data_IF_305835777001
#
_entry.id   IF_305835777001
#
_cell.length_a   1.000
_cell.length_b   1.000
_cell.length_c   1.000
_cell.angle_alpha   90.00
_cell.angle_beta   90.00
_cell.angle_gamma   90.00
#
_symmetry.space_group_name_H-M   'P 1'
#
loop_
_entity.id
_entity.type
_entity.pdbx_description
1 polymer ?
#
# COMPACT_ATOMS: atom_id res chain seq x y z
N UNK A 1 35.63 -6.20 26.23
CA UNK A 1 34.99 -5.27 26.15
C UNK A 1 35.63 -4.09 25.32
N UNK A 2 34.61 -4.28 23.90
CA UNK A 2 35.37 -3.76 22.79
C UNK A 2 34.76 -2.64 22.25
N UNK A 3 35.12 -1.22 22.86
CA UNK A 3 34.09 -0.70 22.83
C UNK A 3 34.68 0.32 21.29
N UNK A 4 32.85 -0.11 20.54
CA UNK A 4 33.21 0.50 19.15
C UNK A 4 33.24 2.27 18.57
N UNK A 5 34.14 2.50 18.58
CA UNK A 5 33.88 3.89 18.35
C UNK A 5 33.20 4.51 17.35
N UNK A 6 32.67 5.27 17.78
CA UNK A 6 31.13 5.77 16.56
C UNK A 6 32.14 6.63 15.53
N UNK A 7 31.79 5.78 14.32
CA UNK A 7 32.34 5.82 12.87
C UNK A 7 32.10 7.45 12.71
N UNK A 8 33.17 8.67 13.05
CA UNK A 8 33.05 9.82 12.92
C UNK A 8 32.50 9.92 10.85
N UNK A 9 31.70 10.46 11.44
CA UNK A 9 31.12 10.66 9.50
C UNK A 9 31.72 11.97 9.15
N UNK A 10 32.29 11.21 7.60
CA UNK A 10 32.75 12.66 6.90
C UNK A 10 31.55 13.55 6.75
N UNK A 11 32.69 14.32 6.60
CA UNK A 11 31.94 15.97 6.95
C UNK A 11 31.28 16.30 5.19
N UNK A 12 30.11 16.59 4.69
CA UNK A 12 29.88 16.49 3.64
C UNK A 12 30.38 18.09 2.66
N UNK A 13 30.77 17.67 1.50
CA UNK A 13 31.36 18.90 0.98
C UNK A 13 30.59 19.98 1.19
N UNK A 14 30.40 21.24 0.70
CA UNK A 14 29.89 22.44 0.69
C UNK A 14 28.33 22.10 -0.74
N UNK A 15 29.11 20.94 -1.96
CA UNK A 15 28.69 21.35 -2.89
C UNK A 15 27.56 20.21 -2.78
N UNK A 16 28.30 18.65 -2.30
CA UNK A 16 26.97 17.50 -2.02
C UNK A 16 25.90 18.00 -1.37
N UNK A 17 25.90 19.51 0.14
CA UNK A 17 25.20 19.72 0.51
C UNK A 17 24.11 20.65 -0.08
N UNK A 18 24.71 21.33 -1.17
CA UNK A 18 23.57 22.16 -1.89
C UNK A 18 22.52 21.15 -2.91
N UNK A 19 23.63 20.02 -3.60
CA UNK A 19 22.67 19.29 -4.47
C UNK A 19 22.03 18.42 -3.14
N UNK A 20 21.93 17.94 -2.45
CA UNK A 20 21.14 16.92 -1.61
C UNK A 20 19.79 17.97 -0.99
N UNK A 21 20.27 19.12 -0.72
CA UNK A 21 18.94 20.38 -0.29
C UNK A 21 18.12 20.59 -1.59
N UNK A 22 18.68 20.95 -2.78
CA UNK A 22 18.07 21.11 -4.05
C UNK A 22 17.10 19.78 -4.00
N UNK A 23 17.26 18.18 -3.90
CA UNK A 23 16.80 16.85 -4.34
C UNK A 23 15.82 16.94 -3.57
N UNK A 24 15.92 17.38 -2.22
CA UNK A 24 15.10 17.62 -1.03
C UNK A 24 13.75 18.38 -1.15
N UNK A 25 14.13 19.09 -1.86
CA UNK A 25 13.19 20.45 -2.27
C UNK A 25 12.39 20.47 -3.11
N UNK A 26 13.26 19.97 -4.27
CA UNK A 26 12.19 19.47 -5.45
C UNK A 26 11.65 18.18 -5.11
N UNK A 27 11.85 17.74 -4.71
CA UNK A 27 11.12 15.81 -4.20
C UNK A 27 9.95 16.65 -3.36
N UNK A 28 9.91 17.09 -2.25
CA UNK A 28 9.00 18.17 -1.53
C UNK A 28 7.66 18.73 -2.66
N UNK A 29 8.10 19.50 -3.40
CA UNK A 29 7.72 20.23 -4.45
C UNK A 29 6.94 19.09 -5.34
N UNK A 30 7.23 17.89 -6.04
CA UNK A 30 6.89 17.45 -6.60
C UNK A 30 5.93 16.53 -5.75
N UNK A 31 5.92 15.86 -4.66
CA UNK A 31 5.17 15.19 -3.56
C UNK A 31 3.60 16.28 -3.45
N UNK A 32 3.84 17.72 -2.90
CA UNK A 32 3.33 18.46 -2.79
C UNK A 32 1.94 18.71 -4.16
N UNK A 33 2.69 18.93 -5.27
CA UNK A 33 2.45 18.92 -6.44
C UNK A 33 1.17 17.61 -6.46
N UNK A 34 1.52 16.63 -6.33
CA UNK A 34 0.78 15.58 -6.74
C UNK A 34 -0.08 15.55 -5.33
N UNK A 35 -0.30 15.81 -3.88
CA UNK A 35 -0.88 15.90 -2.81
C UNK A 35 -1.64 16.80 -3.50
N UNK A 36 -1.75 18.07 -4.16
CA UNK A 36 -2.75 19.47 -4.67
C UNK A 36 -3.71 18.67 -5.20
N UNK A 37 -3.00 17.96 -6.61
CA UNK A 37 -4.13 17.59 -7.66
C UNK A 37 -4.90 16.57 -6.87
N UNK A 38 -5.05 15.21 -5.94
CA UNK A 38 -4.77 14.55 -5.30
C UNK A 38 -6.44 15.07 -4.65
N UNK A 39 -6.30 16.33 -3.66
CA UNK A 39 -7.12 16.92 -3.38
C UNK A 39 -7.47 17.84 -4.02
N UNK A 40 -7.67 18.21 -5.01
CA UNK A 40 -8.82 19.04 -5.82
C UNK A 40 -9.24 17.40 -6.54
N UNK A 41 -8.95 16.24 -7.10
CA UNK A 41 -9.64 15.29 -7.59
C UNK A 41 -11.12 14.94 -6.42
N UNK A 42 -10.22 14.86 -4.97
CA UNK A 42 -11.34 14.49 -3.95
C UNK A 42 -12.27 15.65 -4.09
N UNK A 43 -11.82 16.76 -4.27
CA UNK A 43 -13.02 17.94 -3.80
C UNK A 43 -13.77 18.11 -4.92
N UNK A 44 -13.47 17.83 -6.00
CA UNK A 44 -14.13 18.26 -7.28
C UNK A 44 -15.46 17.64 -7.42
N UNK A 45 -16.91 18.60 -7.73
CA UNK A 45 -17.73 17.05 -7.22
C UNK A 45 -17.80 16.52 -8.85
N UNK A 46 -18.04 15.48 -8.72
CA UNK A 46 -18.24 14.63 -9.93
C UNK A 46 -19.76 14.10 -10.15
N UNK A 47 -20.49 14.31 -11.23
CA UNK A 47 -22.04 13.35 -11.07
C UNK A 47 -21.29 12.08 -11.13
N UNK A 48 -22.10 11.72 -10.61
CA UNK A 48 -22.46 10.08 -10.24
C UNK A 48 -22.42 9.22 -12.00
N UNK A 49 -21.39 9.07 -12.28
CA UNK A 49 -21.35 8.64 -14.09
C UNK A 49 -22.02 6.80 -13.02
N UNK A 50 -22.94 6.87 -14.57
CA UNK A 50 -24.12 5.19 -14.32
C UNK A 50 -23.24 4.26 -14.42
N UNK A 51 -21.74 4.74 -14.03
CA UNK A 51 -20.64 3.14 -14.46
C UNK A 51 -21.00 2.23 -13.05
N UNK A 52 -21.62 0.99 -13.69
CA UNK A 52 -22.55 -0.10 -13.34
C UNK A 52 -21.59 -0.24 -11.57
N UNK A 53 -21.73 -0.20 -10.64
CA UNK A 53 -21.30 -0.49 -9.11
C UNK A 53 -20.64 -1.76 -9.22
N UNK A 54 -19.45 -1.46 -8.76
CA UNK A 54 -18.60 -2.54 -8.12
C UNK A 54 -19.19 -3.81 -7.37
N UNK A 55 -20.17 -3.13 -6.99
CA UNK A 55 -21.11 -4.14 -5.66
C UNK A 55 -22.62 -4.09 -6.98
N UNK A 56 -22.92 -5.37 -7.67
CA UNK A 56 -23.93 -5.44 -8.50
C UNK A 56 -25.59 -4.63 -7.65
N UNK A 57 -25.71 -4.19 -8.73
CA UNK A 57 -27.28 -3.42 -8.54
C UNK A 57 -28.20 -4.92 -7.75
N UNK A 58 -28.61 -4.56 -6.81
CA UNK A 58 -29.81 -5.38 -6.23
C UNK A 58 -30.93 -4.61 -6.30
N UNK A 59 -31.81 -4.32 -6.53
CA UNK A 59 -33.02 -3.08 -6.58
C UNK A 59 -33.63 -3.23 -5.14
N UNK A 60 -34.30 -1.66 -4.75
CA UNK A 60 -35.08 -1.52 -3.98
C UNK A 60 -34.74 -1.92 -1.98
N UNK A 61 -33.20 -1.74 -1.79
CA UNK A 61 -33.33 -1.81 -0.42
C UNK A 61 -32.15 -1.24 0.57
N UNK A 62 -32.37 -0.47 1.01
CA UNK A 62 -31.33 0.75 1.64
C UNK A 62 -30.63 -0.29 2.36
N UNK A 63 -29.20 -0.51 1.24
CA UNK A 63 -28.09 -1.08 1.72
C UNK A 63 -27.16 -0.29 2.56
N UNK A 64 -26.62 -0.81 3.44
CA UNK A 64 -25.76 -0.37 5.15
C UNK A 64 -24.63 0.53 4.85
N UNK A 65 -23.97 -0.12 2.83
CA UNK A 65 -23.07 0.56 2.78
C UNK A 65 -23.02 1.72 1.55
N UNK A 66 -24.18 2.11 1.63
CA UNK A 66 -24.25 2.79 -0.11
C UNK A 66 -23.38 4.01 0.43
N UNK A 67 -22.83 4.95 1.53
CA UNK A 67 -22.28 6.29 1.62
C UNK A 67 -20.81 5.45 1.52
N UNK A 68 -20.76 4.42 1.55
CA UNK A 68 -19.13 4.03 0.88
C UNK A 68 -19.22 3.46 -0.22
N UNK A 69 -20.00 2.81 -1.13
CA UNK A 69 -20.19 2.72 -2.28
C UNK A 69 -19.76 4.04 -3.10
N UNK A 70 -20.95 4.96 -2.71
CA UNK A 70 -20.79 6.64 -3.74
C UNK A 70 -19.43 6.83 -3.01
N UNK A 71 -18.74 6.94 -2.34
CA UNK A 71 -17.45 7.14 -2.24
C UNK A 71 -16.23 6.95 -2.97
N UNK A 72 -16.42 5.31 -2.90
CA UNK A 72 -15.83 4.33 -3.94
C UNK A 72 -15.83 4.78 -5.37
N UNK A 73 -17.04 5.39 -5.53
CA UNK A 73 -17.16 5.44 -6.60
C UNK A 73 -16.77 6.74 -7.17
N UNK A 74 -17.30 7.54 -6.55
CA UNK A 74 -15.87 9.20 -6.51
C UNK A 74 -14.78 9.44 -6.68
N UNK A 75 -13.85 8.22 -5.70
CA UNK A 75 -12.66 8.07 -5.97
C UNK A 75 -12.03 7.59 -7.02
N UNK A 76 -12.99 6.49 -7.91
CA UNK A 76 -12.61 5.81 -9.10
C UNK A 76 -11.91 7.04 -10.41
N UNK A 77 -11.40 6.30 -11.26
CA UNK A 77 -10.93 7.39 -11.90
C UNK A 77 -9.83 8.05 -11.34
N UNK A 78 -9.49 8.11 -10.53
CA UNK A 78 -8.05 9.52 -9.92
C UNK A 78 -6.49 9.24 -10.63
N UNK A 79 -6.56 8.40 -11.26
CA UNK A 79 -5.27 8.09 -12.15
C UNK A 79 -5.35 9.43 -13.59
N UNK A 80 -6.77 9.12 -14.06
CA UNK A 80 -7.06 9.86 -15.37
C UNK A 80 -7.06 11.22 -15.00
N UNK A 81 -7.30 11.47 -13.49
CA UNK A 81 -7.14 13.36 -13.50
C UNK A 81 -6.13 14.10 -14.17
N UNK A 82 -6.41 14.82 -15.10
CA UNK A 82 -4.73 15.91 -14.82
C UNK A 82 -3.75 15.38 -15.30
N UNK A 83 -2.99 14.29 -15.33
CA UNK A 83 -2.05 13.42 -15.91
C UNK A 83 -1.95 12.88 -15.00
N UNK A 84 -2.11 12.88 -13.49
CA UNK A 84 -1.92 12.67 -12.21
C UNK A 84 -1.34 11.01 -12.23
N UNK A 85 -1.78 9.83 -12.70
CA UNK A 85 -1.24 9.06 -12.97
C UNK A 85 0.65 9.43 -13.25
N UNK A 86 0.56 9.50 -14.73
CA UNK A 86 1.67 9.98 -15.41
C UNK A 86 2.85 11.15 -14.65
N UNK A 87 2.07 11.30 -13.71
CA UNK A 87 3.26 12.28 -12.78
C UNK A 87 3.27 11.75 -11.61
N UNK A 88 2.60 10.65 -10.73
CA UNK A 88 3.10 10.07 -9.84
C UNK A 88 4.33 9.12 -10.09
N UNK A 89 3.72 8.32 -12.02
CA UNK A 89 4.78 7.37 -12.63
C UNK A 89 6.21 8.15 -11.96
N UNK A 90 6.55 8.57 -12.90
CA UNK A 90 7.55 9.59 -13.03
C UNK A 90 8.36 10.54 -11.65
N UNK A 91 7.41 10.86 -10.77
CA UNK A 91 7.91 11.81 -9.10
C UNK A 91 7.97 10.34 -8.44
N UNK A 92 7.41 9.42 -8.51
CA UNK A 92 8.28 7.77 -7.76
C UNK A 92 9.68 6.94 -8.08
N UNK A 93 9.64 7.33 -9.43
CA UNK A 93 10.60 6.89 -10.37
C UNK A 93 11.84 7.83 -9.62
N UNK A 94 11.56 8.85 -9.58
CA UNK A 94 13.27 9.90 -8.75
C UNK A 94 13.70 9.12 -7.62
N UNK A 95 12.77 8.19 -6.51
CA UNK A 95 13.16 7.71 -5.61
C UNK A 95 14.57 6.83 -5.44
N UNK A 96 14.39 6.25 -6.62
CA UNK A 96 15.83 5.34 -7.23
C UNK A 96 17.27 6.55 -6.87
N UNK A 97 17.09 7.85 -6.98
CA UNK A 97 18.08 8.18 -6.38
C UNK A 97 18.45 8.00 -5.35
N UNK A 98 17.48 7.78 -4.11
CA UNK A 98 17.95 7.90 -2.62
C UNK A 98 18.50 6.64 -2.60
N UNK A 99 18.25 5.70 -3.29
CA UNK A 99 18.83 4.54 -2.73
C UNK A 99 20.47 4.49 -3.43
N UNK A 100 20.51 5.04 -4.48
CA UNK A 100 21.70 5.49 -5.21
C UNK A 100 22.62 6.49 -3.92
N UNK A 101 21.54 7.54 -3.18
CA UNK A 101 22.19 8.32 -2.10
C UNK A 101 23.31 7.64 -1.27
N UNK A 102 22.31 6.71 -0.42
CA UNK A 102 22.33 5.34 0.03
C UNK A 102 24.10 4.82 -0.68
N UNK A 103 23.90 4.12 -1.45
CA UNK A 103 24.92 3.05 -1.88
C UNK A 103 26.17 3.57 -1.74
N UNK A 104 26.18 5.84 -2.28
CA UNK A 104 27.47 6.13 -2.35
C UNK A 104 27.74 7.03 -1.33
N UNK A 105 27.14 6.42 0.06
CA UNK A 105 27.00 6.99 1.35
C UNK A 105 27.20 8.30 1.87
N UNK A 106 25.97 9.24 0.68
CA UNK A 106 26.10 10.38 0.73
C UNK A 106 25.46 10.91 2.07
N UNK A 107 23.79 9.57 2.00
CA UNK A 107 23.53 9.67 3.57
C UNK A 107 23.13 8.79 4.05
N UNK A 108 23.54 8.92 5.51
CA UNK A 108 23.55 7.63 6.24
C UNK A 108 22.18 6.72 6.50
N UNK A 109 22.29 6.15 5.48
CA UNK A 109 20.71 5.27 5.54
C UNK A 109 21.25 3.77 5.38
N UNK A 110 20.91 2.41 5.44
CA UNK A 110 21.10 1.34 5.23
C UNK A 110 20.45 0.71 4.11
N UNK A 111 21.94 1.11 3.17
CA UNK A 111 20.74 0.59 1.88
C UNK A 111 20.04 -0.06 1.43
N UNK A 112 19.94 -1.44 2.09
CA UNK A 112 19.34 -2.22 1.79
C UNK A 112 17.98 -2.14 1.88
N UNK A 113 17.73 -1.05 2.97
CA UNK A 113 16.23 -0.78 3.81
C UNK A 113 15.68 0.43 2.89
N UNK A 114 16.53 1.25 2.18
CA UNK A 114 16.05 1.99 1.43
C UNK A 114 15.47 1.70 0.17
N UNK A 115 16.19 0.69 -0.43
CA UNK A 115 16.55 -0.56 -1.90
C UNK A 115 14.88 -0.93 -1.95
N UNK A 116 14.84 -1.83 -0.56
CA UNK A 116 13.13 -2.59 -0.12
C UNK A 116 12.15 -1.55 -0.30
N UNK A 117 12.43 -0.26 0.65
CA UNK A 117 11.15 0.93 0.43
C UNK A 117 11.32 1.58 -0.46
N UNK A 118 11.90 1.79 -1.58
CA UNK A 118 11.94 1.99 -3.11
C UNK A 118 11.23 1.47 -4.14
N UNK A 119 12.13 0.04 -3.92
CA UNK A 119 11.19 -1.03 -4.68
C UNK A 119 10.07 -1.68 -4.30
N UNK A 120 9.89 -1.66 -3.02
CA UNK A 120 8.16 -1.60 -3.04
C UNK A 120 6.95 -0.48 -3.84
N UNK A 121 7.55 0.47 -3.29
CA UNK A 121 6.46 1.18 -4.22
C UNK A 121 6.58 1.71 -5.85
N UNK A 122 7.82 1.45 -6.53
CA UNK A 122 8.28 1.18 -7.54
C UNK A 122 7.65 -0.47 -8.31
N UNK A 123 7.12 -1.07 -7.54
CA UNK A 123 6.22 -2.41 -8.38
C UNK A 123 5.01 -1.71 -7.73
N UNK A 124 4.73 -1.25 -6.80
CA UNK A 124 3.15 -0.46 -7.08
C UNK A 124 3.04 0.03 -8.17
N UNK A 125 3.48 1.27 -8.65
CA UNK A 125 3.48 1.92 -10.19
C UNK A 125 3.55 1.64 -11.12
N UNK A 126 4.48 0.58 -11.22
CA UNK A 126 5.12 -0.12 -12.51
C UNK A 126 4.72 -1.14 -12.57
N UNK A 127 4.49 -1.92 -11.81
CA UNK A 127 4.08 -3.58 -11.59
C UNK A 127 2.90 -4.14 -11.12
N UNK A 128 1.87 -3.37 -10.61
CA UNK A 128 0.27 -3.31 -11.16
C UNK A 128 -0.42 -1.86 -11.09
N UNK A 129 0.06 -0.54 -11.16
CA UNK A 129 -0.62 0.62 -11.88
C UNK A 129 -0.86 0.38 -13.06
N UNK A 130 0.77 0.70 -14.14
CA UNK A 130 0.64 0.76 -15.02
C UNK A 130 -0.07 -0.32 -15.94
N UNK A 131 0.67 -1.75 -16.05
CA UNK A 131 -0.20 -2.72 -16.71
C UNK A 131 -1.67 -2.83 -16.81
N UNK A 132 -2.26 -2.77 -15.97
CA UNK A 132 -4.03 -2.93 -15.31
C UNK A 132 -4.60 -1.84 -15.66
N UNK A 133 -5.03 -1.91 -16.05
CA UNK A 133 -6.59 -1.00 -16.50
C UNK A 133 -7.71 -0.45 -15.51
N UNK A 134 -8.13 -1.93 -15.01
CA UNK A 134 -9.00 -1.84 -13.45
C UNK A 134 -8.10 -1.43 -12.22
N UNK A 135 -6.57 -1.53 -12.14
CA UNK A 135 -5.84 -0.87 -11.67
C UNK A 135 -6.12 0.82 -11.58
N UNK A 136 -5.84 0.76 -12.18
CA UNK A 136 -6.01 2.90 -12.89
C UNK A 136 -7.07 3.52 -12.70
N UNK A 137 -8.66 2.63 -12.90
CA UNK A 137 -9.94 3.32 -12.27
C UNK A 137 -10.27 2.91 -11.17
N UNK A 138 -9.41 2.31 -10.16
CA UNK A 138 -10.24 1.63 -9.14
C UNK A 138 -9.79 2.50 -7.74
N UNK A 139 -10.71 2.65 -7.40
CA UNK A 139 -10.44 4.17 -6.01
C UNK A 139 -9.97 3.77 -4.99
N UNK A 140 -8.85 2.60 -4.65
CA UNK A 140 -7.55 2.52 -4.04
C UNK A 140 -6.41 3.26 -4.62
N UNK A 141 -6.94 3.13 -5.71
CA UNK A 141 -5.13 4.39 -6.32
C UNK A 141 -5.49 5.64 -5.82
N UNK A 142 -6.39 6.56 -5.15
CA UNK A 142 -6.36 7.99 -4.87
C UNK A 142 -6.48 8.01 -3.58
N UNK A 143 -6.44 7.38 -2.46
CA UNK A 143 -6.16 6.83 -1.50
C UNK A 143 -5.09 6.11 -1.12
N UNK A 144 -4.34 5.40 -2.01
CA UNK A 144 -2.65 5.29 -1.88
C UNK A 144 -1.94 6.47 -2.15
N UNK A 145 -2.30 7.41 -3.42
CA UNK A 145 -1.80 8.14 -3.70
C UNK A 145 -1.84 9.74 -2.90
N UNK A 146 -3.17 9.58 -2.09
CA UNK A 146 -3.31 10.71 -0.71
C UNK A 146 -1.91 10.24 0.01
N UNK A 147 -2.08 9.01 0.66
CA UNK A 147 -1.49 8.91 1.95
C UNK A 147 0.00 8.91 1.39
N UNK A 148 0.42 8.44 0.46
CA UNK A 148 1.52 8.66 0.03
C UNK A 148 2.31 9.99 -0.24
N UNK A 149 1.68 11.12 -1.07
CA UNK A 149 1.70 12.38 -1.02
C UNK A 149 2.13 13.20 0.19
N UNK A 150 0.73 13.09 1.34
CA UNK A 150 1.05 13.48 2.55
C UNK A 150 2.16 13.01 3.26
N UNK A 151 2.84 11.64 3.63
CA UNK A 151 4.22 11.16 3.94
C UNK A 151 5.71 11.70 3.54
N UNK A 152 5.23 11.83 1.90
CA UNK A 152 6.40 12.27 1.22
C UNK A 152 6.58 13.86 1.42
N UNK A 153 5.71 14.31 1.24
CA UNK A 153 6.01 16.33 1.45
C UNK A 153 6.53 15.95 3.30
N UNK A 154 6.04 15.82 3.91
CA UNK A 154 6.60 15.55 5.53
C UNK A 154 8.26 14.96 5.58
N UNK A 155 7.94 13.80 4.75
CA UNK A 155 9.62 13.25 4.63
C UNK A 155 10.42 13.77 4.09
N UNK A 156 10.21 14.26 3.24
CA UNK A 156 11.48 15.54 2.13
C UNK A 156 11.63 17.19 3.10
N UNK A 157 10.63 17.60 3.23
CA UNK A 157 10.48 18.90 4.15
C UNK A 157 11.37 18.36 5.41
N UNK A 158 11.36 17.54 6.01
CA UNK A 158 12.19 16.84 7.22
C UNK A 158 13.26 16.73 6.59
N UNK A 159 13.95 15.87 5.92
CA UNK A 159 15.48 16.25 5.29
C UNK A 159 16.06 17.06 4.81
N UNK A 160 15.29 18.15 4.55
CA UNK A 160 15.45 19.13 3.90
C UNK A 160 16.02 20.04 5.32
N UNK A 161 15.19 20.21 6.36
CA UNK A 161 15.01 21.08 7.50
C UNK A 161 16.44 20.63 8.63
N UNK A 162 16.31 19.02 8.29
CA UNK A 162 17.47 18.64 9.02
C UNK A 162 19.07 18.60 8.81
N UNK A 163 19.29 18.89 7.10
CA UNK A 163 20.66 19.29 6.46
C UNK A 163 20.70 21.11 6.70
N UNK A 164 19.96 21.48 6.97
CA UNK A 164 19.90 23.22 7.43
C UNK A 164 20.44 23.26 8.88
N UNK A 165 20.12 22.16 9.64
CA UNK A 165 20.10 21.91 11.06
C UNK A 165 19.45 22.44 11.79
N UNK A 166 18.17 22.64 11.33
CA UNK A 166 16.82 23.38 11.98
C UNK A 166 15.62 22.22 12.08
N UNK A 167 15.69 22.53 13.08
CA UNK A 167 14.52 20.99 13.82
C UNK A 167 13.26 22.10 14.21
N UNK A 168 11.90 21.35 13.90
CA UNK A 168 10.52 22.03 13.62
C UNK A 168 9.88 20.52 14.61
N UNK A 169 9.41 21.50 15.22
CA UNK A 169 8.16 20.09 16.60
C UNK A 169 7.08 19.69 15.62
N UNK A 170 6.89 20.80 15.10
CA UNK A 170 5.29 20.27 14.68
C UNK A 170 5.71 19.59 13.63
N UNK A 171 7.11 19.38 12.35
CA UNK A 171 7.23 18.88 11.20
C UNK A 171 7.66 17.25 12.17
N UNK A 172 7.96 17.27 13.05
CA UNK A 172 8.53 16.48 13.85
C UNK A 172 7.08 15.31 14.59
N UNK A 173 6.08 16.22 14.85
CA UNK A 173 5.23 15.94 15.65
C UNK A 173 4.04 15.13 14.43
N UNK A 174 3.87 15.49 13.29
CA UNK A 174 3.65 15.20 12.06
C UNK A 174 4.00 13.97 11.59
N UNK A 175 5.33 13.52 11.85
CA UNK A 175 6.29 12.69 11.49
C UNK A 175 5.87 11.34 12.28
N UNK A 176 6.02 11.46 13.65
CA UNK A 176 5.47 10.55 14.20
C UNK A 176 3.81 10.28 14.93
N UNK A 177 3.20 11.02 14.31
CA UNK A 177 1.51 10.81 14.56
C UNK A 177 0.85 10.42 13.41
N UNK A 178 1.14 11.12 12.48
CA UNK A 178 0.21 10.75 10.77
C UNK A 178 0.27 9.40 10.35
N UNK A 179 1.37 8.61 10.80
CA UNK A 179 1.76 7.38 10.10
C UNK A 179 0.37 6.04 11.06
N UNK A 180 -0.42 6.49 12.36
CA UNK A 180 -1.34 5.87 12.59
C UNK A 180 -2.72 5.67 12.10
N UNK A 181 -3.00 6.94 10.99
CA UNK A 181 -3.97 6.44 9.99
C UNK A 181 -3.22 6.20 8.40
N UNK A 182 -2.14 6.91 7.98
CA UNK A 182 -1.61 7.46 6.66
C UNK A 182 -1.29 5.70 6.37
N UNK A 183 -0.52 5.22 7.59
CA UNK A 183 0.12 3.76 7.20
C UNK A 183 -0.64 2.40 6.85
N UNK A 184 -1.82 2.60 7.49
CA UNK A 184 -2.86 1.57 7.07
C UNK A 184 -3.62 1.86 5.69
N UNK A 185 -4.05 3.37 5.61
CA UNK A 185 -4.53 3.94 4.61
C UNK A 185 -3.72 3.54 3.20
N UNK A 186 -2.41 4.25 3.27
CA UNK A 186 -1.52 3.82 2.43
C UNK A 186 -1.23 2.73 1.85
N UNK A 187 -0.43 1.94 2.76
CA UNK A 187 -0.23 0.37 2.03
C UNK A 187 -1.16 -0.89 2.18
N UNK A 188 -2.90 -0.93 2.89
CA UNK A 188 -3.38 -1.11 2.84
C UNK A 188 -4.15 -0.75 1.44
N UNK A 189 -4.37 0.27 0.69
CA UNK A 189 -5.03 0.45 -0.94
C UNK A 189 -3.92 0.34 -1.29
N UNK A 190 -2.76 0.07 -1.59
CA UNK A 190 -1.79 -1.01 -2.30
C UNK A 190 -1.68 -2.32 -2.10
N UNK A 191 -1.84 -2.93 -1.49
CA UNK A 191 -1.90 -4.31 -1.11
C UNK A 191 -3.59 -4.49 -1.85
N UNK A 192 -4.33 -3.86 -1.53
CA UNK A 192 -5.87 -4.31 -1.84
C UNK A 192 -5.76 -3.68 -3.55
N UNK A 193 -5.28 -2.42 -4.16
CA UNK A 193 -5.14 -2.30 -5.24
C UNK A 193 -4.32 -3.51 -6.26
N UNK A 194 -2.99 -4.14 -5.73
CA UNK A 194 -2.93 -5.34 -6.38
C UNK A 194 -3.43 -6.36 -6.34
N UNK A 195 -4.85 -6.51 -5.34
CA UNK A 195 -5.17 -7.78 -5.23
C UNK A 195 -6.38 -7.44 -6.35
N UNK A 196 -6.85 -6.62 -6.40
CA UNK A 196 -7.45 -6.08 -7.34
C UNK A 196 -7.49 -6.63 -8.65
N UNK A 197 -6.44 -6.71 -8.85
CA UNK A 197 -6.15 -7.01 -10.42
C UNK A 197 -5.69 -8.35 -10.48
N UNK A 198 -5.84 -9.49 -9.73
CA UNK A 198 -5.79 -11.06 -9.85
C UNK A 198 -7.24 -11.28 -10.37
N UNK A 199 -6.95 -12.32 -11.27
CA UNK A 199 -8.04 -13.70 -11.62
C UNK A 199 -8.93 -13.97 -10.18
N UNK A 200 -10.07 -14.44 -10.77
CA UNK A 200 -11.12 -14.97 -9.63
C UNK A 200 -10.08 -16.32 -8.73
N UNK A 201 -9.91 -15.87 -7.47
CA UNK A 201 -9.11 -17.36 -6.54
C UNK A 201 -9.04 -18.81 -7.28
N UNK A 202 -10.50 -18.80 -7.28
CA UNK A 202 -11.08 -20.09 -7.91
C UNK A 202 -10.46 -20.92 -9.28
N UNK A 203 -9.83 -19.95 -10.05
CA UNK A 203 -9.27 -20.23 -11.08
C UNK A 203 -7.45 -20.71 -10.87
N UNK A 204 -7.32 -20.04 -9.76
CA UNK A 204 -5.99 -20.44 -9.75
C UNK A 204 -5.58 -21.65 -10.31
N UNK A 205 -4.08 -21.99 -11.01
CA UNK A 205 -3.65 -23.08 -11.49
C UNK A 205 -3.63 -24.69 -10.69
N UNK A 206 -3.63 -23.95 -9.11
CA UNK A 206 -2.87 -25.77 -8.39
C UNK A 206 -4.76 -26.08 -7.90
N UNK A 207 -5.38 -25.05 -7.52
CA UNK A 207 -6.76 -25.39 -7.04
C UNK A 207 -7.42 -26.46 -8.05
N UNK A 208 -7.48 -26.26 -9.33
CA UNK A 208 -8.35 -27.59 -10.15
C UNK A 208 -7.55 -28.79 -9.63
N UNK A 209 -6.22 -28.80 -9.23
CA UNK A 209 -5.94 -30.18 -8.84
C UNK A 209 -6.45 -30.68 -7.41
N UNK A 210 -6.03 -29.52 -6.69
CA UNK A 210 -6.80 -30.22 -4.97
C UNK A 210 -8.32 -30.38 -5.43
N UNK A 211 -9.16 -29.46 -6.47
CA UNK A 211 -10.08 -29.73 -6.48
C UNK A 211 -11.01 -31.27 -7.56
N UNK A 212 -10.11 -31.58 -7.97
CA UNK A 212 -9.67 -32.40 -8.82
C UNK A 212 -9.96 -34.23 -7.85
N UNK A 213 -8.97 -33.95 -7.26
CA UNK A 213 -8.24 -34.88 -6.00
C UNK A 213 -9.70 -34.95 -5.09
N UNK A 214 -10.90 -33.66 -4.61
CA UNK A 214 -11.60 -33.91 -3.77
C UNK A 214 -13.06 -34.26 -4.60
N UNK A 215 -13.43 -34.44 -6.07
CA UNK A 215 -14.14 -34.47 -6.97
C UNK A 215 -13.86 -36.15 -7.11
N UNK A 216 -12.91 -36.58 -7.47
CA UNK A 216 -12.66 -37.99 -7.31
C UNK A 216 -12.38 -38.77 -6.00
N UNK A 217 -12.45 -37.97 -4.77
CA UNK A 217 -12.45 -38.69 -3.75
C UNK A 217 -14.20 -38.71 -3.90
N UNK A 218 -14.58 -37.76 -3.76
CA UNK A 218 -16.63 -37.72 -3.83
C UNK A 218 -17.23 -38.75 -4.71
N UNK A 219 -16.56 -39.16 -5.59
CA UNK A 219 -16.54 -40.07 -6.97
C UNK A 219 -16.47 -41.45 -6.83
N UNK A 220 -15.44 -41.67 -5.60
CA UNK A 220 -15.21 -42.80 -4.90
C UNK A 220 -15.73 -42.87 -3.55
N UNK A 221 -16.84 -42.16 -3.48
CA UNK A 221 -17.63 -42.56 -2.17
C UNK A 221 -18.69 -43.14 -2.32
N UNK A 222 -19.23 -44.44 -1.44
CA UNK A 222 -19.66 -45.44 -1.68
C UNK A 222 -21.47 -44.70 -1.62
N UNK A 223 -22.13 -45.34 -1.83
CA UNK A 223 -23.67 -44.54 -2.58
C UNK A 223 -24.63 -43.97 -1.79
N UNK A 224 -24.03 -44.90 -0.46
CA UNK A 224 -24.76 -44.35 0.76
C UNK A 224 -24.25 -43.57 1.63
N UNK A 225 -22.80 -43.60 1.55
CA UNK A 225 -21.91 -42.16 2.04
C UNK A 225 -22.86 -40.91 1.17
N UNK A 226 -22.93 -41.12 0.38
CA UNK A 226 -23.04 -39.53 -0.37
C UNK A 226 -24.44 -38.90 -0.35
N UNK A 227 -25.25 -39.86 -0.12
CA UNK A 227 -26.88 -39.94 0.11
C UNK A 227 -26.57 -39.57 1.81
N UNK A 228 -26.21 -39.56 2.76
CA UNK A 228 -25.62 -39.23 4.12
C UNK A 228 -25.25 -38.25 4.31
N UNK A 229 -24.45 -37.57 3.83
CA UNK A 229 -23.78 -36.42 3.54
C UNK A 229 -25.25 -35.74 3.18
N UNK A 230 -25.42 -35.80 1.36
CA UNK A 230 -26.60 -35.01 1.00
C UNK A 230 -27.60 -34.20 2.06
N UNK A 231 -28.23 -35.34 2.67
CA UNK A 231 -29.22 -35.33 4.22
C UNK A 231 -28.15 -33.83 5.18
N UNK A 232 -27.25 -33.94 5.63
CA UNK A 232 -26.90 -32.82 6.46
C UNK A 232 -26.80 -31.77 5.95
N UNK A 233 -26.39 -30.46 6.79
CA UNK A 233 -26.90 -29.19 6.30
C UNK A 233 -25.29 -29.12 6.14
N UNK A 234 -24.05 -29.59 6.59
CA UNK A 234 -22.80 -29.33 5.86
C UNK A 234 -22.56 -30.07 4.73
N UNK A 235 -23.29 -30.91 4.22
CA UNK A 235 -23.09 -31.83 3.30
C UNK A 235 -23.30 -31.49 2.00
N UNK A 236 -24.65 -30.79 1.77
CA UNK A 236 -24.95 -29.58 1.12
C UNK A 236 -24.39 -28.26 0.75
N UNK A 237 -23.63 -27.86 2.05
CA UNK A 237 -22.69 -26.65 1.76
C UNK A 237 -21.88 -26.84 1.14
N UNK A 238 -20.83 -28.23 1.15
CA UNK A 238 -19.86 -29.13 0.44
C UNK A 238 -19.90 -29.27 -1.03
N UNK A 239 -21.53 -29.80 -1.48
CA UNK A 239 -22.01 -29.82 -2.85
C UNK A 239 -22.04 -28.78 -3.36
N UNK A 240 -22.63 -27.79 -2.96
CA UNK A 240 -22.57 -26.29 -3.50
C UNK A 240 -21.47 -25.25 -3.65
N UNK A 241 -20.85 -25.84 -2.84
CA UNK A 241 -19.31 -24.95 -3.00
C UNK A 241 -18.46 -25.85 -4.24
N UNK A 242 -18.68 -27.20 -4.36
CA UNK A 242 -18.05 -28.14 -5.41
C UNK A 242 -18.85 -28.04 -6.85
N UNK A 243 -20.10 -27.75 -6.64
CA UNK A 243 -20.90 -26.90 -7.60
C UNK A 243 -20.78 -25.58 -8.52
N UNK A 244 -20.12 -24.89 -7.51
CA UNK A 244 -19.98 -22.89 -7.45
C UNK A 244 -18.99 -22.96 -8.13
N UNK A 245 -18.09 -24.12 -7.83
CA UNK A 245 -16.79 -24.37 -8.19
C UNK A 245 -16.51 -25.10 -9.86
N UNK A 246 -17.61 -25.89 -9.95
CA UNK A 246 -17.76 -26.18 -11.81
C UNK A 246 -17.94 -25.22 -12.51
N UNK A 247 -19.17 -24.23 -11.95
CA UNK A 247 -19.41 -23.25 -12.51
C UNK A 247 -18.96 -22.30 -12.59
N UNK A 248 -18.09 -22.11 -12.12
CA UNK A 248 -17.09 -20.98 -12.22
C UNK A 248 -16.10 -21.34 -13.18
N UNK A 249 -15.63 -22.45 -13.55
CA UNK A 249 -14.99 -23.20 -14.85
C UNK A 249 -14.95 -22.23 -15.84
N UNK A 250 -16.00 -21.93 -16.21
CA UNK A 250 -17.04 -21.12 -17.50
C UNK A 250 -16.66 -19.76 -17.42
N UNK A 251 -16.12 -19.17 -16.12
CA UNK A 251 -16.37 -17.51 -16.29
C UNK A 251 -14.72 -17.50 -16.76
N UNK A 252 -14.16 -17.74 -16.67
CA UNK A 252 -12.05 -17.71 -16.42
C UNK A 252 -11.10 -16.74 -16.76
N UNK A 253 -11.04 -15.96 -16.43
CA UNK A 253 -9.43 -15.38 -16.50
C UNK A 253 -8.21 -15.98 -16.41
N UNK A 254 -7.11 -15.74 -17.12
CA UNK A 254 -5.82 -16.84 -17.47
C UNK A 254 -5.22 -16.07 -16.35
N UNK A 255 -4.34 -16.91 -15.19
CA UNK A 255 -3.24 -16.66 -14.30
C UNK A 255 -2.15 -16.65 -14.97
N UNK A 256 -1.98 -15.33 -15.20
CA UNK A 256 -0.11 -15.50 -15.90
C UNK A 256 0.89 -15.52 -14.23
N UNK A 257 2.36 -15.64 -14.69
CA UNK A 257 3.02 -15.34 -13.37
C UNK A 257 3.37 -14.21 -12.80
N UNK A 258 3.13 -12.93 -13.32
CA UNK A 258 2.95 -11.42 -12.03
C UNK A 258 1.84 -11.61 -11.80
N UNK A 259 0.69 -12.52 -11.33
CA UNK A 259 -0.85 -12.90 -11.06
C UNK A 259 -0.18 -13.74 -9.52
N UNK A 260 0.14 -14.89 -10.12
CA UNK A 260 1.15 -15.79 -9.01
C UNK A 260 2.16 -14.71 -8.16
N UNK A 261 3.40 -13.84 -8.79
CA UNK A 261 4.07 -13.25 -7.77
C UNK A 261 3.19 -12.08 -7.16
N UNK A 262 2.47 -11.23 -7.37
CA UNK A 262 1.12 -10.08 -6.89
C UNK A 262 0.41 -10.82 -5.93
N UNK A 263 -0.03 -12.03 -6.20
CA UNK A 263 -0.71 -13.13 -5.15
C UNK A 263 0.12 -13.25 -3.97
N UNK A 264 1.75 -13.67 -4.18
CA UNK A 264 2.80 -13.83 -3.28
C UNK A 264 2.55 -12.94 -1.94
N UNK A 265 2.95 -11.63 -3.02
CA UNK A 265 3.48 -10.38 -2.17
C UNK A 265 2.55 -10.07 -1.41
N UNK A 266 1.51 -9.81 -2.00
CA UNK A 266 0.03 -9.72 -1.02
C UNK A 266 0.03 -10.51 0.11
N UNK A 267 0.10 -11.94 0.31
CA UNK A 267 0.32 -12.78 1.43
C UNK A 267 1.30 -12.15 2.27
N UNK A 268 2.49 -11.99 1.66
CA UNK A 268 3.65 -11.92 2.78
C UNK A 268 3.95 -10.65 2.95
N UNK A 269 3.27 -10.13 3.01
CA UNK A 269 3.42 -8.27 3.41
C UNK A 269 2.61 -8.12 4.60
N UNK A 270 1.53 -8.29 4.62
CA UNK A 270 0.80 -8.59 6.13
C UNK A 270 1.71 -8.91 7.39
N UNK A 271 2.42 -9.89 7.43
CA UNK A 271 3.68 -9.70 8.18
C UNK A 271 4.76 -8.56 8.80
N UNK A 272 5.32 -7.92 7.79
CA UNK A 272 6.31 -6.74 7.16
C UNK A 272 5.99 -5.90 7.85
N UNK A 273 3.85 -5.79 7.16
CA UNK A 273 3.29 -4.13 7.30
C UNK A 273 3.01 -4.25 9.56
N UNK A 274 3.00 -5.47 9.94
CA UNK A 274 2.59 -5.52 11.26
C UNK A 274 3.74 -4.97 12.11
N UNK A 275 5.31 -5.87 11.78
CA UNK A 275 6.65 -5.40 12.36
C UNK A 275 6.81 -4.23 12.36
N UNK A 276 6.21 -3.30 10.99
CA UNK A 276 7.12 -2.14 10.93
C UNK A 276 6.35 -1.35 11.54
N UNK A 277 4.67 -1.58 11.75
CA UNK A 277 4.06 -0.59 12.45
C UNK A 277 4.13 -0.48 13.80
N UNK A 278 4.43 -1.82 14.38
CA UNK A 278 4.85 -1.63 15.43
C UNK A 278 6.35 -1.23 16.36
N UNK A 279 7.19 -1.28 15.05
CA UNK A 279 8.41 -0.67 15.59
C UNK A 279 8.49 1.24 15.00
N UNK A 280 7.41 1.37 14.39
CA UNK A 280 7.30 3.17 14.57
C UNK A 280 6.11 3.53 15.39
N UNK A 281 5.45 2.96 16.02
CA UNK A 281 4.86 3.16 17.43
C UNK A 281 5.96 2.93 18.35
N UNK A 282 6.59 2.52 18.57
CA UNK A 282 8.08 2.26 19.28
C UNK A 282 8.86 3.46 19.18
N UNK A 283 9.14 3.95 17.92
CA UNK A 283 9.50 5.10 18.14
C UNK A 283 8.74 6.91 18.08
N UNK A 284 7.36 6.74 17.84
CA UNK A 284 6.58 7.22 18.42
C UNK A 284 7.04 7.76 19.98
N UNK A 285 7.01 6.31 20.82
CA UNK A 285 6.84 6.44 22.42
C UNK A 285 8.44 7.54 22.71
N UNK A 286 9.33 7.01 22.09
CA UNK A 286 10.61 7.30 22.15
C UNK A 286 10.75 8.93 22.33
N UNK A 287 9.97 9.11 21.12
CA UNK A 287 9.92 10.48 20.99
C UNK A 287 9.36 11.50 22.04
N UNK A 288 8.32 11.24 22.16
CA UNK A 288 7.74 11.83 23.19
C UNK A 288 8.18 11.54 24.64
N UNK A 289 8.85 10.40 24.80
CA UNK A 289 9.09 10.45 26.02
C UNK A 289 10.73 11.45 26.34
N UNK A 290 11.15 11.66 24.96
CA UNK A 290 12.45 12.48 25.01
C UNK A 290 12.17 13.88 25.44
N UNK A 291 10.45 14.51 25.18
CA UNK A 291 10.15 15.77 24.98
C UNK A 291 9.53 15.93 26.36
N UNK A 292 9.20 14.98 27.14
CA UNK A 292 8.83 14.75 28.20
C UNK A 292 9.75 15.18 29.15
N UNK A 293 11.25 14.73 29.34
CA UNK A 293 12.12 15.01 29.93
C UNK A 293 12.79 16.28 30.63
N UNK A 294 12.71 17.20 29.42
CA UNK A 294 12.94 18.48 29.09
C UNK A 294 12.18 19.77 30.40
N UNK A 295 11.18 19.12 30.17
CA UNK A 295 10.21 20.11 31.68
C UNK A 295 10.27 19.60 33.14
N UNK A 296 11.11 18.50 32.59
CA UNK A 296 10.94 17.91 34.16
C UNK A 296 12.59 18.32 35.23
N UNK A 297 14.08 18.56 34.34
CA UNK A 297 14.96 18.37 34.81
C UNK A 297 15.19 19.95 35.53
N UNK A 298 14.36 20.95 36.48
CA UNK A 298 14.97 22.22 37.24
C UNK A 298 13.59 21.92 38.03
N UNK A 299 13.24 20.75 39.11
CA UNK A 299 12.76 21.08 39.91
C UNK A 299 13.19 19.49 40.85
N UNK A 300 14.62 19.82 41.30
CA UNK A 300 15.11 19.06 42.77
C UNK A 300 16.33 19.37 42.68
N UNK A 301 16.66 20.18 43.75
CA UNK A 301 18.09 20.61 44.23
C UNK A 301 18.64 22.52 43.73
#
# INVERSE_FOLDING_TARGET
MATTKPRKGRAQSPLLKSYLLAFNALSALLWARLLFLTLWFIATPRAASAHRTVFGQTSSGQQPWAAVAALADHLSGGYYFHGLGEATKWTQTLAVLEVVHAALGWVRSPVGTVASQVASRLWAVWGVVEPEASARANPLFATMLFAWSVTEVIRYTFYFLALLNIDVYALNWCRYTFFLVLYPLGAGSEAFLSFSTLPPLRTLPYVPKLLSNMDSMLHAMPAKLSRAIMKTNPGRALLWSVARARAAKSAGGVWKPIHVARLVLFVIWWPGLYVLYTYMLKQRRKFFAKNKTVGGANKAN
#
